data_IF_882946634032
#
_entry.id   IF_882946634032
#
_cell.length_a   1.000
_cell.length_b   1.000
_cell.length_c   1.000
_cell.angle_alpha   90.00
_cell.angle_beta   90.00
_cell.angle_gamma   90.00
#
_symmetry.space_group_name_H-M   'P 1'
#
loop_
_entity.id
_entity.type
_entity.pdbx_description
1 polymer ?
#
# COMPACT_ATOMS: atom_id res chain seq x y z
N UNK A 1 -17.26 -6.05 -32.04
CA UNK A 1 -17.74 -5.66 -29.94
C UNK A 1 -16.18 -6.35 -29.47
N UNK A 2 -16.35 -5.37 -28.64
CA UNK A 2 -14.99 -5.51 -27.43
C UNK A 2 -15.98 -6.25 -26.39
N UNK A 3 -14.94 -7.05 -25.59
CA UNK A 3 -15.76 -8.07 -24.96
C UNK A 3 -14.22 -8.09 -24.07
N UNK A 4 -14.54 -7.98 -22.69
CA UNK A 4 -13.48 -9.13 -21.51
C UNK A 4 -13.94 -10.12 -21.26
N UNK A 5 -13.47 -11.36 -21.07
CA UNK A 5 -13.87 -12.36 -21.09
C UNK A 5 -13.21 -13.06 -19.54
N UNK A 6 -13.62 -13.83 -18.37
CA UNK A 6 -13.15 -13.80 -17.51
C UNK A 6 -13.12 -15.28 -17.55
N UNK A 7 -12.24 -16.44 -17.05
CA UNK A 7 -12.41 -18.03 -16.54
C UNK A 7 -11.57 -18.03 -15.72
N UNK A 8 -12.49 -18.84 -14.12
CA UNK A 8 -12.19 -18.82 -12.69
C UNK A 8 -12.37 -20.09 -12.55
N UNK A 9 -12.68 -21.32 -13.67
CA UNK A 9 -13.23 -22.56 -13.19
C UNK A 9 -11.74 -23.08 -12.53
N UNK A 10 -11.17 -23.23 -13.16
CA UNK A 10 -9.56 -23.55 -12.68
C UNK A 10 -9.10 -22.77 -10.96
N UNK A 11 -8.89 -23.15 -10.09
CA UNK A 11 -8.44 -22.55 -9.03
C UNK A 11 -6.93 -22.19 -9.29
N UNK A 12 -6.13 -22.84 -9.76
CA UNK A 12 -4.75 -22.84 -9.80
C UNK A 12 -4.57 -21.71 -10.73
N UNK A 13 -5.32 -21.07 -11.57
CA UNK A 13 -5.43 -20.04 -12.93
C UNK A 13 -6.37 -18.89 -12.70
N UNK A 14 -6.55 -17.96 -13.01
CA UNK A 14 -7.44 -16.75 -13.50
C UNK A 14 -6.92 -16.37 -14.08
N UNK A 15 -7.63 -16.36 -16.15
CA UNK A 15 -7.61 -15.93 -17.34
C UNK A 15 -8.61 -14.48 -17.54
N UNK A 16 -7.93 -13.39 -18.37
CA UNK A 16 -8.94 -12.51 -18.31
C UNK A 16 -8.14 -12.72 -19.79
N UNK A 17 -9.40 -12.74 -20.63
CA UNK A 17 -8.83 -11.69 -22.59
C UNK A 17 -9.61 -10.74 -22.82
N UNK A 18 -9.41 -10.11 -23.64
CA UNK A 18 -9.57 -8.61 -24.24
C UNK A 18 -9.97 -9.36 -25.63
N UNK A 19 -11.04 -9.41 -26.63
CA UNK A 19 -11.81 -9.75 -27.94
C UNK A 19 -12.62 -8.93 -28.52
N UNK A 20 -12.09 -8.54 -29.62
CA UNK A 20 -12.68 -7.67 -30.68
C UNK A 20 -13.19 -8.60 -31.34
N UNK A 21 -14.79 -9.12 -31.24
CA UNK A 21 -15.50 -10.28 -32.38
C UNK A 21 -14.82 -11.42 -31.65
N UNK A 22 -14.31 -12.00 -33.20
CA UNK A 22 -12.95 -13.73 -32.38
C UNK A 22 -11.83 -12.86 -32.47
N UNK A 23 -11.25 -12.11 -32.58
CA UNK A 23 -9.99 -11.86 -32.49
C UNK A 23 -9.61 -11.09 -31.25
N UNK A 24 -8.54 -12.24 -30.29
CA UNK A 24 -7.76 -11.68 -29.64
C UNK A 24 -7.05 -10.66 -29.64
N UNK A 25 -7.08 -10.02 -28.77
CA UNK A 25 -6.50 -8.41 -28.68
C UNK A 25 -5.36 -8.51 -27.48
N UNK A 26 -5.59 -9.04 -26.23
CA UNK A 26 -5.00 -9.03 -24.91
C UNK A 26 -5.21 -10.09 -24.23
N UNK A 27 -3.93 -11.07 -23.55
CA UNK A 27 -4.47 -11.85 -22.16
C UNK A 27 -3.69 -11.65 -21.37
N UNK A 28 -4.24 -11.79 -19.94
CA UNK A 28 -3.71 -11.32 -18.66
C UNK A 28 -3.88 -13.29 -17.76
N UNK A 29 -2.85 -13.74 -17.37
CA UNK A 29 -3.09 -15.09 -16.76
C UNK A 29 -2.30 -14.84 -15.52
N UNK A 30 -3.16 -15.29 -14.45
CA UNK A 30 -3.06 -15.21 -13.15
C UNK A 30 -2.92 -16.45 -11.94
N UNK A 31 -1.66 -16.76 -11.76
CA UNK A 31 -1.35 -18.23 -11.52
C UNK A 31 -1.44 -17.79 -9.82
N UNK A 32 -2.13 -19.04 -9.17
CA UNK A 32 -1.97 -19.09 -7.41
C UNK A 32 -1.17 -19.04 -7.04
N UNK A 33 -0.47 -18.14 -5.88
CA UNK A 33 0.52 -18.05 -5.27
C UNK A 33 1.62 -17.13 -5.07
N UNK A 34 1.40 -16.50 -6.38
CA UNK A 34 2.63 -15.19 -6.32
C UNK A 34 1.73 -13.41 -5.98
N UNK A 35 1.16 -13.30 -5.22
CA UNK A 35 0.34 -12.29 -4.59
C UNK A 35 1.70 -11.54 -4.25
N UNK A 36 1.76 -10.09 -4.97
CA UNK A 36 2.54 -9.02 -4.98
C UNK A 36 1.79 -8.15 -4.05
N UNK A 37 1.89 -7.80 -2.99
CA UNK A 37 1.56 -6.81 -2.19
C UNK A 37 2.32 -5.16 -2.04
N UNK A 38 3.28 -4.91 -2.67
CA UNK A 38 3.85 -3.88 -3.54
C UNK A 38 2.89 -2.81 -4.22
N UNK A 39 1.99 -1.75 -3.57
CA UNK A 39 1.00 -1.06 -4.11
C UNK A 39 0.26 -0.98 -3.53
N UNK A 40 0.20 -1.77 -2.34
CA UNK A 40 -1.34 -2.02 -2.13
C UNK A 40 -1.75 -1.08 -0.69
N UNK A 41 -2.97 -0.77 -0.81
CA UNK A 41 -3.62 0.15 0.10
C UNK A 41 -4.49 -0.09 1.91
N UNK A 42 -3.64 -0.09 2.64
CA UNK A 42 -4.20 -0.30 3.98
C UNK A 42 -4.92 0.70 4.46
N UNK A 43 -5.71 0.67 5.51
CA UNK A 43 -6.01 1.25 6.87
C UNK A 43 -5.45 1.05 8.15
N UNK A 44 -4.33 0.78 8.76
CA UNK A 44 -3.53 0.92 9.60
C UNK A 44 -3.65 1.34 11.02
N UNK A 45 -3.07 1.15 12.13
CA UNK A 45 -3.23 1.64 13.35
C UNK A 45 -1.49 1.94 13.98
N UNK A 46 -1.50 3.14 14.29
CA UNK A 46 -0.09 3.20 14.77
C UNK A 46 0.32 2.70 15.83
N UNK A 47 1.15 1.59 16.46
CA UNK A 47 1.48 0.94 17.42
C UNK A 47 2.29 1.45 18.58
N UNK A 48 3.47 2.01 17.54
CA UNK A 48 4.42 2.71 18.63
C UNK A 48 5.26 3.92 17.83
N UNK A 49 5.81 4.49 18.35
CA UNK A 49 6.34 5.63 17.75
C UNK A 49 7.59 6.09 18.07
N UNK A 50 8.89 6.16 17.41
CA UNK A 50 9.93 5.67 17.50
C UNK A 50 10.68 6.67 16.93
N UNK A 51 11.50 7.81 18.44
CA UNK A 51 11.42 9.27 17.37
C UNK A 51 12.81 9.13 17.52
N UNK A 52 13.52 7.99 18.04
CA UNK A 52 15.75 7.40 17.04
C UNK A 52 15.41 7.40 15.93
N UNK A 53 14.28 6.83 15.41
CA UNK A 53 14.44 6.32 13.86
C UNK A 53 14.00 7.34 12.85
N UNK A 54 13.09 8.54 13.82
CA UNK A 54 12.29 9.82 13.23
C UNK A 54 11.24 8.66 12.04
N UNK A 55 10.45 7.59 12.87
CA UNK A 55 9.89 7.09 12.51
C UNK A 55 8.55 6.15 13.10
N UNK A 56 7.73 5.47 12.84
CA UNK A 56 6.50 5.03 13.45
C UNK A 56 6.15 3.45 13.14
N UNK A 57 5.55 2.83 14.07
CA UNK A 57 5.41 1.55 13.24
C UNK A 57 3.98 1.45 13.07
N UNK A 58 3.23 1.02 12.16
CA UNK A 58 1.76 0.37 12.01
C UNK A 58 1.28 -1.13 11.75
N UNK A 59 0.54 -0.95 12.85
CA UNK A 59 -0.52 -2.90 12.42
C UNK A 59 -0.95 -2.60 11.72
N UNK A 60 -0.99 -3.21 10.29
CA UNK A 60 -1.94 -2.90 9.06
C UNK A 60 -2.89 -4.09 8.48
N UNK A 61 -2.62 -5.16 9.25
CA UNK A 61 -3.11 -6.67 9.35
C UNK A 61 -2.19 -7.70 9.00
N UNK A 62 -0.73 -7.44 8.68
CA UNK A 62 0.34 -8.20 8.35
C UNK A 62 0.68 -8.84 9.98
N UNK A 63 1.47 -10.04 9.84
CA UNK A 63 2.03 -10.53 10.96
C UNK A 63 3.16 -8.98 11.71
N UNK A 64 4.02 -8.75 10.48
CA UNK A 64 4.96 -7.99 11.09
C UNK A 64 4.66 -6.36 10.84
N UNK A 65 4.94 -5.67 11.77
CA UNK A 65 3.94 -4.31 11.61
C UNK A 65 4.87 -3.65 10.89
N UNK A 66 4.81 -2.58 10.00
CA UNK A 66 4.92 -2.19 8.86
C UNK A 66 6.15 -0.60 9.31
N UNK A 67 7.08 -0.76 8.17
CA UNK A 67 7.78 0.79 9.62
C UNK A 67 7.15 2.36 8.63
N UNK A 68 7.18 3.25 8.72
CA UNK A 68 6.47 4.38 8.63
C UNK A 68 7.54 5.55 9.18
N UNK A 69 8.09 6.02 7.96
CA UNK A 69 9.09 6.96 8.06
C UNK A 69 8.77 8.17 8.38
N UNK A 70 8.68 9.48 9.01
CA UNK A 70 8.52 10.10 9.69
C UNK A 70 8.34 11.34 8.38
N UNK A 71 9.21 11.51 7.18
CA UNK A 71 9.11 12.39 6.29
C UNK A 71 7.83 11.25 5.06
N UNK A 72 7.48 10.39 5.17
CA UNK A 72 6.48 9.87 4.65
C UNK A 72 4.81 9.88 5.10
N UNK A 73 4.67 10.54 6.46
CA UNK A 73 3.54 10.96 6.85
C UNK A 73 3.05 12.57 6.46
N UNK A 74 1.73 12.31 5.42
CA UNK A 74 1.16 13.52 4.90
C UNK A 74 0.78 14.40 6.05
N UNK A 75 0.67 15.55 5.82
CA UNK A 75 0.33 16.90 6.95
C UNK A 75 -0.87 16.78 7.60
N UNK A 76 -2.02 16.53 6.81
CA UNK A 76 -3.47 15.94 7.26
C UNK A 76 -3.15 14.69 8.62
N UNK A 77 -2.39 14.36 9.14
CA UNK A 77 -2.31 12.83 10.08
C UNK A 77 -1.71 14.15 11.24
N UNK A 78 -0.89 14.84 11.10
CA UNK A 78 -0.57 15.74 12.21
C UNK A 78 -1.30 15.83 13.10
N UNK A 79 -1.59 16.24 14.19
CA UNK A 79 -1.61 17.11 15.43
C UNK A 79 -2.18 18.47 15.00
N UNK A 80 -3.34 19.02 15.65
CA UNK A 80 -3.40 20.59 15.30
C UNK A 80 -2.50 21.68 16.34
N UNK A 81 -1.91 22.46 15.27
CA UNK A 81 -0.97 23.71 15.75
C UNK A 81 0.33 23.38 16.10
N UNK A 82 0.45 22.07 15.23
CA UNK A 82 1.86 21.44 15.02
C UNK A 82 2.56 22.70 13.91
N UNK A 83 3.98 23.02 14.19
CA UNK A 83 4.19 23.87 13.12
C UNK A 83 5.38 23.05 12.42
N UNK A 84 5.14 22.56 11.02
CA UNK A 84 5.79 22.09 9.92
C UNK A 84 7.37 22.01 10.44
N UNK A 85 7.48 22.95 10.15
CA UNK A 85 9.05 23.19 10.10
C UNK A 85 9.99 22.37 11.43
N UNK A 86 9.40 22.35 12.49
CA UNK A 86 10.12 22.24 13.89
C UNK A 86 9.51 21.08 14.11
N UNK A 87 8.46 20.50 13.28
CA UNK A 87 8.13 18.99 13.97
C UNK A 87 8.27 17.89 14.06
N UNK A 88 8.47 16.96 15.29
CA UNK A 88 8.86 15.89 16.34
C UNK A 88 8.17 14.84 15.71
N UNK A 89 8.38 13.61 15.25
CA UNK A 89 7.12 12.66 15.13
C UNK A 89 6.76 12.35 16.49
N UNK A 90 7.07 12.82 17.68
CA UNK A 90 6.45 12.21 18.90
C UNK A 90 5.73 13.85 19.19
N UNK A 91 5.73 14.84 18.46
CA UNK A 91 4.70 16.04 19.26
C UNK A 91 3.79 16.05 17.82
N UNK A 92 4.03 15.15 16.43
CA UNK A 92 3.17 15.31 15.07
C UNK A 92 1.90 14.26 15.45
N UNK A 93 2.34 13.02 15.74
CA UNK A 93 1.44 11.81 15.83
C UNK A 93 1.12 11.23 17.17
N UNK A 94 0.26 10.43 17.69
CA UNK A 94 0.02 9.75 18.51
C UNK A 94 0.11 7.96 18.42
N UNK A 95 0.14 7.62 19.65
CA UNK A 95 -0.34 5.53 19.21
C UNK A 95 -1.58 5.64 19.02
N UNK A 96 -2.16 4.83 18.59
CA UNK A 96 -3.53 4.11 18.74
C UNK A 96 -4.53 4.94 17.37
N UNK A 97 -3.35 5.86 16.36
CA UNK A 97 -3.62 6.94 15.53
C UNK A 97 -4.38 6.00 14.38
N UNK A 98 -5.38 6.26 14.03
CA UNK A 98 -5.50 5.47 12.31
C UNK A 98 -5.33 6.15 11.28
N UNK A 99 -4.44 5.50 10.10
CA UNK A 99 -3.59 5.58 8.90
C UNK A 99 -3.87 5.43 7.90
N UNK A 100 -3.82 5.64 6.58
CA UNK A 100 -3.91 4.97 5.34
C UNK A 100 -2.58 5.38 5.03
N UNK A 101 -2.32 3.70 4.74
CA UNK A 101 -0.98 3.83 4.05
C UNK A 101 -0.61 2.60 3.39
N UNK A 102 0.12 3.11 2.23
CA UNK A 102 0.31 1.93 1.02
C UNK A 102 2.18 1.37 1.20
N UNK A 103 1.59 0.31 0.95
CA UNK A 103 3.21 -0.82 0.55
C UNK A 103 4.13 -0.09 -0.74
N UNK A 104 5.11 0.79 0.33
CA UNK A 104 6.19 0.86 -1.24
C UNK A 104 7.23 -0.29 -1.50
N UNK A 105 7.62 -0.97 -0.40
CA UNK A 105 8.51 -2.19 -0.39
C UNK A 105 7.86 -3.16 0.57
N UNK A 106 8.03 -4.74 -0.18
CA UNK A 106 7.76 -5.87 0.92
C UNK A 106 8.69 -5.88 1.51
N UNK A 107 8.03 -6.87 2.87
CA UNK A 107 9.11 -7.76 3.92
C UNK A 107 10.02 -8.04 3.40
N UNK A 108 11.02 -8.05 3.65
CA UNK A 108 12.31 -8.51 3.75
C UNK A 108 13.49 -9.09 4.48
N UNK A 109 13.29 -10.51 5.24
CA UNK A 109 13.73 -11.11 5.91
C UNK A 109 13.16 -11.16 7.31
N UNK A 110 13.45 -10.48 8.17
CA UNK A 110 13.11 -9.63 9.69
C UNK A 110 12.47 -8.85 9.65
N UNK A 111 12.75 -7.75 8.55
CA UNK A 111 11.96 -6.42 8.65
C UNK A 111 10.43 -6.19 8.07
N UNK A 112 9.95 -5.77 8.58
CA UNK A 112 8.35 -5.68 8.31
C UNK A 112 8.08 -4.52 6.31
N UNK A 113 7.22 -4.29 5.97
CA UNK A 113 7.53 -3.32 4.95
C UNK A 113 7.47 -2.22 5.54
N UNK A 114 8.11 -1.49 4.18
CA UNK A 114 8.18 -0.28 4.28
C UNK A 114 6.91 0.45 3.44
N UNK A 115 6.36 1.80 4.25
CA UNK A 115 5.16 2.33 4.39
C UNK A 115 5.12 3.80 3.96
N UNK A 116 4.06 4.21 3.00
CA UNK A 116 4.17 5.41 3.33
C UNK A 116 2.58 6.32 3.34
N UNK A 117 2.57 7.26 3.79
CA UNK A 117 0.86 7.55 3.53
C UNK A 117 0.23 8.84 2.33
N UNK A 118 1.78 8.77 1.76
CA UNK A 118 1.44 9.56 0.14
C UNK A 118 0.86 8.54 -0.95
N UNK A 119 -0.22 8.09 -1.01
CA UNK A 119 -0.95 6.91 -1.58
C UNK A 119 -0.90 7.43 -3.32
N UNK A 120 -0.33 6.39 -3.79
CA UNK A 120 -0.24 6.80 -5.64
C UNK A 120 -1.21 5.74 -5.77
N UNK A 121 -1.91 6.42 -7.29
CA UNK A 121 -2.75 5.45 -7.76
C UNK A 121 -2.24 5.68 -9.50
N UNK A 122 -1.57 4.39 -9.38
CA UNK A 122 -0.96 4.26 -11.15
C UNK A 122 -2.20 3.71 -12.01
N UNK A 123 -2.09 4.89 -13.13
CA UNK A 123 -3.31 4.56 -13.94
C UNK A 123 -2.48 3.77 -15.46
N UNK A 124 -3.05 3.40 -16.44
CA UNK A 124 -2.62 3.64 -17.76
C UNK A 124 -1.55 4.60 -18.07
N UNK A 125 -1.81 5.64 -17.86
CA UNK A 125 -1.33 6.63 -18.57
C UNK A 125 -0.55 8.10 -17.36
N UNK A 126 -1.24 7.80 -16.12
CA UNK A 126 -0.96 8.79 -15.37
C UNK A 126 -0.90 7.96 -14.13
N UNK A 127 -0.49 9.12 -13.17
CA UNK A 127 -0.47 8.32 -11.95
C UNK A 127 -1.06 9.49 -10.99
N UNK A 128 -1.63 9.26 -10.07
CA UNK A 128 -2.31 10.67 -9.00
C UNK A 128 -1.97 10.27 -7.78
#
# INVERSE_FOLDING_TARGET
>A
MKRMLFNATQQEELRVAIVDGQKLIDIDIETAGREQRKGNIYKGVITRIEPSLEACFVNYGEERHGFLPFKEVARTYFKDGIDVRNASIKDALREGQEIIVQVEKEERGQKGAALTSFISLAGRYLVL
#
